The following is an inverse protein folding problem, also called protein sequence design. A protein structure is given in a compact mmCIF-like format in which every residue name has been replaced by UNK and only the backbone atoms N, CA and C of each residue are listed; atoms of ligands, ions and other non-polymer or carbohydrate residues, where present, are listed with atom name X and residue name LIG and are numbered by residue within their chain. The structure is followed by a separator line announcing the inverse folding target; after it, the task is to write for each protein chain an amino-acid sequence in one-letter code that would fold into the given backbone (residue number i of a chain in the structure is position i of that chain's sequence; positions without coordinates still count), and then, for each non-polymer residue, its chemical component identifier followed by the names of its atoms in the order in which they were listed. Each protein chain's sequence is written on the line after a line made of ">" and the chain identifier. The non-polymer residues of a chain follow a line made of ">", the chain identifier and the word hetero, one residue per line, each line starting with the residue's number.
data_IF_161724435718
#
_entry.id   IF_161724435718
#
_cell.length_a   1.000
_cell.length_b   1.000
_cell.length_c   1.000
_cell.angle_alpha   90.00
_cell.angle_beta   90.00
_cell.angle_gamma   90.00
#
_symmetry.space_group_name_H-M   'P 1'
#
loop_
_entity.id
_entity.type
_entity.pdbx_description
1 polymer ?
#
# COMPACT_ATOMS: atom_id res chain seq x y z
N UNK A 1 -5.42 17.72 36.43
CA UNK A 1 -3.98 17.67 35.88
C UNK A 1 -4.19 18.27 34.60
N UNK A 2 -3.59 19.60 34.65
CA UNK A 2 -4.04 20.15 33.73
C UNK A 2 -2.75 20.11 32.07
N UNK A 3 -3.92 20.05 31.45
CA UNK A 3 -4.36 20.27 30.00
C UNK A 3 -3.29 21.59 29.76
N UNK A 4 -1.96 21.63 29.27
CA UNK A 4 -1.58 22.51 28.16
C UNK A 4 -2.68 22.83 26.94
N UNK A 5 -3.66 23.88 27.18
CA UNK A 5 -4.42 24.01 26.16
C UNK A 5 -4.41 24.46 24.85
N UNK A 6 -2.69 24.38 24.53
CA UNK A 6 -2.14 24.48 23.61
C UNK A 6 -1.31 24.25 23.22
N UNK A 7 -0.82 22.88 22.71
CA UNK A 7 0.65 22.32 22.10
C UNK A 7 1.18 22.95 21.24
N UNK A 8 2.09 23.46 20.81
CA UNK A 8 2.70 23.88 19.90
C UNK A 8 4.09 22.94 19.30
N UNK A 9 3.60 22.20 18.02
CA UNK A 9 4.23 21.23 17.89
C UNK A 9 5.83 21.50 17.14
N UNK A 10 6.43 20.85 17.49
CA UNK A 10 8.00 20.97 16.98
C UNK A 10 8.71 20.19 15.79
N UNK A 11 7.74 19.29 15.33
CA UNK A 11 7.36 18.71 14.41
C UNK A 11 6.66 18.38 13.68
N UNK A 12 6.13 18.11 12.81
CA UNK A 12 4.89 17.52 11.64
C UNK A 12 5.14 16.17 10.95
N UNK A 13 4.58 15.56 10.81
CA UNK A 13 4.03 14.08 10.35
C UNK A 13 2.75 14.65 9.52
N UNK A 14 2.82 14.18 7.93
CA UNK A 14 1.68 14.21 7.27
C UNK A 14 1.05 12.31 7.05
N UNK A 15 0.48 11.55 7.73
CA UNK A 15 0.17 10.47 7.46
C UNK A 15 -0.99 10.34 6.63
N UNK A 16 -1.42 11.27 6.08
CA UNK A 16 -2.78 11.22 4.73
C UNK A 16 -3.61 10.30 5.44
N UNK A 17 -3.48 9.09 4.51
CA UNK A 17 -4.89 7.71 5.00
C UNK A 17 -4.21 6.60 5.29
N UNK A 18 -2.91 6.53 5.90
CA UNK A 18 -2.61 5.50 5.47
C UNK A 18 -3.27 5.12 7.10
N UNK A 19 -2.66 4.15 7.39
CA UNK A 19 -3.23 2.53 8.86
C UNK A 19 -1.96 3.17 9.68
N UNK A 20 -1.72 2.76 11.13
CA UNK A 20 -0.94 2.64 11.73
C UNK A 20 -0.07 1.11 11.50
N UNK A 21 -1.05 0.04 11.20
CA UNK A 21 -0.22 -0.99 10.64
C UNK A 21 0.06 -1.38 9.14
N UNK A 22 -0.09 -0.20 8.12
CA UNK A 22 0.15 -0.43 6.83
C UNK A 22 1.62 0.82 6.74
N UNK A 23 2.32 1.47 7.52
CA UNK A 23 3.28 2.54 7.82
C UNK A 23 3.16 3.18 8.37
N UNK A 24 2.10 3.82 8.44
CA UNK A 24 1.96 5.45 9.70
C UNK A 24 2.79 5.38 11.10
N UNK A 25 2.78 4.05 11.50
CA UNK A 25 3.56 4.13 12.68
C UNK A 25 5.46 4.28 12.26
N UNK A 26 5.74 3.50 11.19
CA UNK A 26 7.36 3.85 10.62
C UNK A 26 7.43 5.63 9.93
N UNK A 27 6.64 6.13 10.05
CA UNK A 27 6.53 7.46 9.64
C UNK A 27 6.00 8.33 10.68
N UNK A 28 5.82 8.07 11.94
CA UNK A 28 5.94 9.12 13.20
C UNK A 28 7.17 9.04 13.76
N UNK A 29 7.24 7.46 13.76
CA UNK A 29 8.52 7.35 14.88
C UNK A 29 9.81 8.03 14.00
N UNK A 30 10.09 7.79 12.97
CA UNK A 30 10.98 8.43 12.01
C UNK A 30 11.04 10.32 12.32
N UNK A 31 10.04 10.92 12.06
CA UNK A 31 9.61 12.32 12.11
C UNK A 31 10.15 12.24 14.32
N UNK A 32 9.51 11.38 15.03
CA UNK A 32 9.58 11.76 16.19
C UNK A 32 11.21 11.41 17.11
N UNK A 33 12.07 10.54 16.03
CA UNK A 33 13.56 10.72 16.54
C UNK A 33 14.24 11.49 16.34
N UNK A 34 14.06 12.63 15.80
CA UNK A 34 15.10 13.86 15.95
C UNK A 34 14.59 14.65 17.09
N UNK A 35 13.02 14.29 17.95
CA UNK A 35 12.60 15.17 19.03
C UNK A 35 13.47 14.88 20.11
N UNK A 36 13.81 16.22 21.21
CA UNK A 36 14.20 16.15 22.49
C UNK A 36 13.10 15.02 23.30
N UNK A 37 13.70 14.47 24.48
CA UNK A 37 12.73 14.39 25.42
C UNK A 37 11.37 15.83 25.80
N UNK A 38 10.19 15.27 25.74
CA UNK A 38 9.40 16.38 26.31
C UNK A 38 8.78 17.30 24.80
N UNK A 39 9.76 17.28 23.49
CA UNK A 39 9.19 17.29 22.35
C UNK A 39 7.71 17.16 21.56
N UNK A 40 6.84 17.65 21.09
CA UNK A 40 5.84 17.43 20.75
C UNK A 40 5.78 17.27 18.89
N UNK A 41 5.20 16.07 18.56
CA UNK A 41 5.34 15.46 17.14
C UNK A 41 3.37 15.95 16.90
N UNK A 42 2.68 16.83 15.48
CA UNK A 42 1.79 16.76 14.93
C UNK A 42 1.82 16.00 14.23
N UNK A 43 0.68 14.82 14.21
CA UNK A 43 0.72 13.53 13.25
C UNK A 43 -0.96 14.62 12.46
N UNK A 44 -0.91 14.47 11.48
CA UNK A 44 -2.34 14.71 10.16
C UNK A 44 -2.52 13.57 9.38
N UNK A 45 -3.84 13.00 10.24
CA UNK A 45 -4.74 12.00 9.56
C UNK A 45 -5.65 12.10 8.61
N UNK A 46 -6.73 11.52 7.83
CA UNK A 46 -7.87 11.83 7.63
C UNK A 46 -7.85 10.10 7.60
N UNK A 47 -7.26 9.50 7.72
CA UNK A 47 -7.70 7.61 8.39
C UNK A 47 -8.37 7.68 9.92
N UNK A 48 -9.40 6.63 9.88
CA UNK A 48 -10.84 6.50 10.76
C UNK A 48 -9.85 5.88 11.46
N UNK A 49 -9.11 4.83 11.60
CA UNK A 49 -8.96 3.53 12.46
C UNK A 49 -7.67 4.32 13.52
N UNK A 50 -6.79 5.52 13.09
CA UNK A 50 -5.47 6.07 13.32
C UNK A 50 -6.35 7.13 15.58
N UNK A 51 -7.37 6.86 15.22
CA UNK A 51 -8.71 7.28 16.30
C UNK A 51 -8.24 6.62 17.14
N UNK A 52 -7.83 5.28 17.15
CA UNK A 52 -8.69 4.30 18.34
C UNK A 52 -7.12 3.31 17.94
N UNK A 53 -6.24 3.76 17.25
CA UNK A 53 -4.60 2.43 16.96
C UNK A 53 -3.59 3.65 17.99
N UNK A 54 -3.68 4.83 17.20
CA UNK A 54 -2.66 6.08 17.79
C UNK A 54 -2.41 6.22 19.17
N UNK A 55 -3.57 6.51 20.14
CA UNK A 55 -3.32 6.56 21.61
C UNK A 55 -3.34 4.86 22.00
N UNK A 56 -3.60 4.00 21.73
CA UNK A 56 -2.82 2.82 21.94
C UNK A 56 -1.71 2.46 21.82
N UNK A 57 -1.27 2.92 20.79
CA UNK A 57 0.49 2.37 20.05
C UNK A 57 1.60 3.91 21.28
N UNK A 58 1.14 5.23 21.35
CA UNK A 58 1.41 5.84 22.18
C UNK A 58 1.74 5.44 23.63
N UNK A 59 0.43 4.70 24.20
CA UNK A 59 0.83 4.00 25.54
C UNK A 59 1.64 2.93 25.64
N UNK A 60 1.70 2.32 24.50
CA UNK A 60 3.05 1.51 24.41
C UNK A 60 4.32 1.60 24.51
N UNK A 61 4.28 2.47 23.55
CA UNK A 61 5.71 3.08 23.48
C UNK A 61 6.28 4.15 24.34
N UNK A 62 5.10 4.17 25.37
CA UNK A 62 5.84 5.41 26.21
C UNK A 62 5.63 6.64 26.29
N UNK A 63 4.93 6.99 25.05
CA UNK A 63 4.24 8.65 24.67
C UNK A 63 3.38 8.91 25.19
N UNK A 64 3.21 10.29 24.96
CA UNK A 64 1.70 10.77 25.38
C UNK A 64 1.09 11.44 24.53
N UNK A 65 -0.33 11.00 23.97
CA UNK A 65 -0.75 11.92 23.82
C UNK A 65 -1.58 12.94 24.03
N UNK A 66 -1.36 14.27 23.88
CA UNK A 66 -1.48 15.30 24.59
C UNK A 66 -2.84 15.96 24.28
N UNK A 67 -3.27 16.25 22.88
CA UNK A 67 -4.25 16.66 22.51
C UNK A 67 -4.52 16.27 20.94
N UNK A 68 -5.90 16.22 20.32
CA UNK A 68 -6.34 15.62 19.43
C UNK A 68 -7.69 16.44 19.32
N UNK A 69 -7.50 17.35 17.51
CA UNK A 69 -7.78 18.27 17.28
C UNK A 69 -8.45 18.06 15.70
N UNK A 70 -9.67 18.10 15.60
CA UNK A 70 -10.05 19.04 14.32
C UNK A 70 -9.65 19.74 13.26
N UNK A 71 -8.80 18.89 12.38
CA UNK A 71 -8.09 20.01 10.81
C UNK A 71 -9.06 20.47 10.06
N UNK A 72 -8.37 20.91 8.81
CA UNK A 72 -9.51 21.21 7.38
C UNK A 72 -9.66 20.41 7.23
N UNK A 73 -10.72 20.24 6.81
CA UNK A 73 -11.46 19.15 5.64
C UNK A 73 -11.39 18.15 6.51
N UNK A 74 -11.31 16.61 6.19
CA UNK A 74 -11.56 15.66 7.14
C UNK A 74 -10.34 15.00 7.74
N UNK A 75 -9.04 15.99 7.84
CA UNK A 75 -7.87 15.86 8.82
C UNK A 75 -8.23 15.99 10.38
N UNK A 76 -7.87 14.97 11.21
CA UNK A 76 -7.74 15.07 12.34
C UNK A 76 -6.24 14.64 12.91
N UNK A 77 -5.71 16.11 13.49
CA UNK A 77 -4.41 16.67 14.31
C UNK A 77 -4.36 15.90 15.68
N UNK A 78 -2.85 15.07 15.66
CA UNK A 78 -3.02 14.47 16.79
C UNK A 78 -1.62 15.07 17.56
N UNK A 79 -1.39 15.53 18.30
CA UNK A 79 -0.03 16.02 19.38
C UNK A 79 0.62 14.98 20.40
N UNK A 80 1.55 14.42 19.69
CA UNK A 80 2.12 13.36 20.71
C UNK A 80 2.73 13.84 21.19
N UNK A 81 3.48 13.80 22.51
CA UNK A 81 4.58 13.96 23.03
C UNK A 81 5.78 12.98 23.74
N UNK A 82 6.71 13.37 23.17
CA UNK A 82 8.37 12.34 23.66
C UNK A 82 8.49 12.32 24.48
N UNK A 83 8.25 11.42 25.66
CA UNK A 83 8.33 11.08 26.99
C UNK A 83 9.97 10.13 26.84
N UNK A 84 10.56 9.39 25.74
CA UNK A 84 11.70 8.59 26.12
C UNK A 84 12.09 8.49 24.83
N UNK A 85 13.36 7.72 24.80
CA UNK A 85 13.30 7.21 23.04
C UNK A 85 12.70 6.22 22.93
N UNK A 86 12.33 6.10 21.55
CA UNK A 86 11.41 5.10 21.06
C UNK A 86 12.75 3.97 20.54
N UNK A 87 13.48 2.92 21.03
CA UNK A 87 14.36 2.29 21.13
C UNK A 87 13.48 0.95 20.01
N UNK A 88 12.12 0.77 19.98
CA UNK A 88 11.85 -0.47 19.06
C UNK A 88 11.83 0.26 17.19
N UNK A 89 12.44 1.84 17.58
CA UNK A 89 12.46 1.50 15.98
C UNK A 89 13.30 1.20 15.12
N UNK A 90 14.56 0.87 15.54
CA UNK A 90 15.08 0.06 14.93
C UNK A 90 14.95 -1.03 14.15
N UNK A 91 14.68 -2.10 15.40
CA UNK A 91 13.94 -3.22 15.24
C UNK A 91 12.45 -3.73 14.57
N UNK A 92 11.81 -2.31 14.40
CA UNK A 92 10.47 -2.13 13.55
C UNK A 92 11.10 -1.84 12.20
N UNK A 93 11.98 -1.15 11.56
CA UNK A 93 12.63 -0.96 10.39
C UNK A 93 13.03 -2.21 10.22
N UNK A 94 13.62 -3.21 10.88
CA UNK A 94 14.65 -4.22 10.08
C UNK A 94 14.14 -5.55 10.03
N UNK A 95 12.50 -5.38 10.77
CA UNK A 95 10.98 -6.20 10.50
C UNK A 95 10.55 -5.79 8.89
N UNK A 96 10.25 -4.23 8.73
CA UNK A 96 9.71 -4.10 7.46
C UNK A 96 10.50 -4.35 6.35
N UNK A 97 12.03 -4.20 6.99
CA UNK A 97 12.82 -4.34 5.92
C UNK A 97 13.12 -5.48 5.26
N UNK A 98 12.66 -6.68 6.04
CA UNK A 98 13.01 -8.59 5.98
C UNK A 98 11.38 -8.90 5.98
N UNK A 99 10.56 -8.18 5.67
CA UNK A 99 9.28 -8.76 5.59
C UNK A 99 8.77 -9.68 4.79
N UNK A 100 8.36 -10.58 4.94
CA UNK A 100 7.85 -11.75 3.72
C UNK A 100 6.74 -11.83 3.60
N UNK A 101 5.78 -11.61 2.54
CA UNK A 101 4.68 -11.42 1.99
C UNK A 101 4.76 -13.30 1.59
N UNK A 102 3.65 -13.83 2.09
CA UNK A 102 3.37 -15.14 2.15
C UNK A 102 2.01 -15.69 1.58
N UNK A 103 1.60 -16.28 0.41
CA UNK A 103 0.71 -16.96 0.14
C UNK A 103 0.72 -18.91 0.16
N UNK A 104 -0.68 -19.04 0.64
CA UNK A 104 -0.81 -20.67 0.06
C UNK A 104 -1.97 -20.61 -0.89
N UNK A 105 -1.79 -21.89 -2.00
CA UNK A 105 -2.83 -22.25 -2.97
C UNK A 105 -2.69 -23.87 -3.10
N UNK A 106 -3.92 -23.81 -3.33
CA UNK A 106 -4.29 -25.39 -3.13
C UNK A 106 -5.12 -25.75 -4.32
N UNK A 107 -4.60 -26.23 -5.25
CA UNK A 107 -5.56 -27.03 -6.36
C UNK A 107 -6.83 -27.14 -6.18
N UNK A 108 -7.78 -26.96 -6.27
CA UNK A 108 -9.30 -27.56 -5.96
C UNK A 108 -9.79 -28.50 -7.30
N UNK A 109 -10.74 -27.99 -8.13
CA UNK A 109 -11.30 -29.04 -9.17
C UNK A 109 -10.89 -28.25 -10.12
N UNK A 110 -11.01 -29.63 -11.45
CA UNK A 110 -10.88 -28.85 -12.77
C UNK A 110 -9.22 -27.85 -13.20
N UNK A 111 -10.08 -26.98 -13.90
CA UNK A 111 -8.71 -25.63 -13.67
C UNK A 111 -8.69 -24.35 -12.51
N UNK A 112 -9.43 -24.61 -11.58
CA UNK A 112 -8.57 -23.67 -10.65
C UNK A 112 -8.56 -23.85 -9.26
N UNK A 113 -8.15 -22.79 -8.32
CA UNK A 113 -6.90 -22.74 -7.39
C UNK A 113 -7.59 -22.07 -6.15
N UNK A 114 -7.92 -22.20 -4.81
CA UNK A 114 -8.13 -21.46 -3.86
C UNK A 114 -6.34 -20.51 -2.99
N UNK A 115 -6.73 -19.49 -2.82
CA UNK A 115 -5.87 -18.85 -2.42
C UNK A 115 -5.54 -18.56 -0.99
N UNK A 116 -4.88 -18.82 -0.45
CA UNK A 116 -5.37 -18.14 1.55
C UNK A 116 -4.24 -17.24 1.80
N UNK A 117 -4.13 -15.56 2.00
CA UNK A 117 -3.52 -14.83 2.41
C UNK A 117 -3.80 -14.08 3.66
N UNK A 118 -3.02 -14.09 4.63
CA UNK A 118 -3.72 -13.92 5.94
C UNK A 118 -5.21 -14.37 6.53
N UNK A 119 -5.67 -13.73 6.38
CA UNK A 119 -7.33 -14.04 6.82
C UNK A 119 -8.56 -13.92 5.77
N UNK A 120 -7.84 -14.14 4.55
CA UNK A 120 -8.08 -14.19 3.15
C UNK A 120 -8.53 -15.04 2.47
N UNK A 121 -9.63 -15.55 1.58
CA UNK A 121 -9.26 -16.35 0.41
C UNK A 121 -10.18 -16.57 -0.55
N UNK A 122 -10.07 -16.43 -1.95
CA UNK A 122 -10.14 -16.27 -3.05
C UNK A 122 -9.86 -17.52 -3.88
N UNK A 123 -10.59 -17.54 -4.77
CA UNK A 123 -10.60 -18.47 -6.05
C UNK A 123 -9.76 -17.99 -7.37
N UNK A 124 -9.02 -18.93 -7.85
CA UNK A 124 -8.28 -18.66 -8.55
C UNK A 124 -8.48 -19.36 -10.23
N UNK A 125 -9.00 -18.53 -11.48
CA UNK A 125 -9.65 -19.69 -12.40
C UNK A 125 -8.05 -19.67 -13.25
N UNK A 126 -8.40 -20.28 -14.29
CA UNK A 126 -7.58 -20.52 -15.51
C UNK A 126 -6.07 -19.58 -15.36
N UNK A 127 -5.02 -19.54 -15.76
CA UNK A 127 -3.75 -19.24 -15.94
C UNK A 127 -3.79 -17.61 -16.56
N UNK A 128 -4.75 -18.71 -18.14
CA UNK A 128 -5.18 -17.47 -19.26
C UNK A 128 -6.54 -17.87 -19.25
N UNK A 129 -7.67 -16.61 -19.50
CA UNK A 129 -8.75 -17.21 -20.09
C UNK A 129 -8.98 -16.25 -21.42
N UNK A 130 -9.87 -16.61 -22.31
CA UNK A 130 -10.56 -16.17 -23.11
C UNK A 130 -12.44 -15.59 -23.38
N UNK A 131 -12.37 -16.96 -21.51
CA UNK A 131 -13.65 -16.58 -22.21
C UNK A 131 -14.55 -15.40 -20.73
N UNK A 132 -15.78 -15.00 -21.05
CA UNK A 132 -16.37 -13.87 -19.98
C UNK A 132 -16.81 -14.14 -19.05
N UNK A 133 -17.26 -15.88 -19.24
CA UNK A 133 -17.92 -16.51 -18.16
C UNK A 133 -17.37 -17.39 -17.34
N UNK A 134 -16.10 -17.06 -16.84
CA UNK A 134 -15.86 -17.71 -16.26
C UNK A 134 -15.87 -18.07 -14.47
N UNK A 135 -16.12 -18.91 -13.75
CA UNK A 135 -16.58 -18.61 -12.40
C UNK A 135 -15.59 -17.56 -11.09
N UNK A 136 -14.51 -17.90 -11.84
CA UNK A 136 -13.57 -16.80 -10.92
C UNK A 136 -12.54 -16.14 -11.97
N UNK A 137 -11.92 -14.89 -11.89
CA UNK A 137 -10.53 -13.99 -12.69
C UNK A 137 -9.75 -15.43 -12.86
N UNK A 138 -9.07 -14.93 -14.48
CA UNK A 138 -8.11 -15.33 -14.75
C UNK A 138 -6.46 -14.91 -13.76
N UNK A 139 -5.27 -16.39 -13.45
CA UNK A 139 -4.49 -15.32 -12.98
C UNK A 139 -4.04 -14.53 -13.30
N UNK A 140 -3.55 -14.13 -14.46
CA UNK A 140 -3.49 -12.62 -15.50
C UNK A 140 -4.17 -11.73 -14.72
N UNK A 141 -5.81 -11.35 -14.80
CA UNK A 141 -6.47 -10.70 -14.67
C UNK A 141 -6.14 -10.24 -13.18
N UNK A 142 -5.88 -10.76 -12.09
CA UNK A 142 -5.60 -11.09 -10.47
C UNK A 142 -4.23 -10.22 -10.32
N UNK A 143 -3.56 -10.17 -11.30
CA UNK A 143 -1.78 -9.57 -11.25
C UNK A 143 -2.62 -8.38 -12.02
N UNK A 144 -3.36 -7.82 -12.79
CA UNK A 144 -3.25 -6.55 -13.49
C UNK A 144 -4.21 -5.85 -11.87
N UNK A 145 -5.48 -6.31 -11.72
CA UNK A 145 -6.18 -6.17 -10.07
C UNK A 145 -5.21 -5.21 -9.28
N UNK A 146 -4.31 -6.61 -8.94
CA UNK A 146 -3.01 -6.03 -8.07
C UNK A 146 -2.17 -4.99 -8.71
N UNK A 147 -1.98 -4.81 -9.25
CA UNK A 147 -1.21 -3.60 -10.09
C UNK A 147 -2.32 -1.91 -9.97
N UNK A 148 -3.24 -2.47 -10.33
CA UNK A 148 -4.28 -1.27 -10.59
C UNK A 148 -4.68 -0.67 -8.98
N UNK A 149 -5.00 -1.79 -7.94
CA UNK A 149 -5.03 -1.43 -6.57
C UNK A 149 -4.03 -0.79 -6.12
N UNK A 150 -2.94 -1.28 -6.49
CA UNK A 150 -1.48 -0.71 -5.97
C UNK A 150 -1.11 0.56 -6.52
N UNK A 151 -1.70 1.22 -7.94
CA UNK A 151 -1.49 2.42 -8.29
C UNK A 151 -2.45 3.20 -7.89
N UNK A 152 -3.97 2.75 -7.62
CA UNK A 152 -5.03 3.76 -7.56
C UNK A 152 -4.72 4.40 -5.94
N UNK A 153 -4.54 3.14 -4.53
CA UNK A 153 -3.76 3.73 -3.36
C UNK A 153 -2.80 4.88 -3.10
N UNK A 154 -1.58 4.07 -3.85
CA UNK A 154 -0.88 4.95 -4.16
C UNK A 154 -0.67 6.08 -4.45
N UNK A 155 -1.72 6.24 -5.29
CA UNK A 155 -1.67 7.71 -6.36
C UNK A 155 -2.12 8.54 -5.30
N UNK A 156 -3.95 8.12 -4.69
CA UNK A 156 -4.47 8.52 -3.49
C UNK A 156 -3.92 8.95 -2.51
N UNK A 157 -2.74 8.56 -1.64
CA UNK A 157 -1.81 8.69 -0.95
C UNK A 157 -1.03 9.74 -1.03
N UNK A 158 -0.47 9.64 -2.25
CA UNK A 158 0.60 11.35 -2.31
C UNK A 158 -0.46 12.23 -2.19
N UNK A 159 -1.62 11.63 -3.08
CA UNK A 159 -2.13 13.22 -3.30
C UNK A 159 -2.70 13.81 -1.97
N UNK A 160 -3.40 12.75 -1.33
CA UNK A 160 -3.46 13.41 -0.23
C UNK A 160 -2.57 13.99 0.90
N UNK A 161 -1.10 13.67 0.83
CA UNK A 161 0.34 14.19 1.65
C UNK A 161 0.38 15.75 0.49
N UNK A 162 0.11 16.25 -0.46
CA UNK A 162 0.15 17.03 -1.51
C UNK A 162 -0.83 18.04 -1.46
N UNK A 163 -2.19 18.12 0.06
CA UNK A 163 -3.07 18.68 -0.24
C UNK A 163 -4.70 18.39 -0.75
N UNK A 164 -3.99 17.05 -1.79
CA UNK A 164 -5.15 17.53 -3.00
C UNK A 164 -6.26 16.41 -2.95
N UNK A 165 -7.67 16.77 -3.15
CA UNK A 165 -8.60 15.96 -2.51
C UNK A 165 -9.03 15.18 -3.91
N UNK A 166 -9.02 13.98 -3.94
CA UNK A 166 -9.40 13.26 -4.72
C UNK A 166 -11.24 13.08 -4.79
N UNK A 167 -11.85 13.22 -5.87
CA UNK A 167 -13.38 13.27 -5.76
C UNK A 167 -13.71 11.39 -6.20
N UNK A 168 -12.93 11.50 -7.84
CA UNK A 168 -13.51 10.22 -8.54
C UNK A 168 -11.77 9.89 -8.67
N UNK A 169 -11.36 8.60 -8.70
CA UNK A 169 -9.88 7.71 -9.56
C UNK A 169 -10.39 6.39 -10.07
N UNK A 170 -10.35 6.06 -10.97
CA UNK A 170 -10.27 4.86 -11.90
C UNK A 170 -8.83 4.71 -12.46
N UNK A 171 -8.39 3.14 -12.73
CA UNK A 171 -7.07 2.95 -13.53
C UNK A 171 -8.04 1.50 -14.44
N UNK A 172 -7.93 2.14 -15.44
CA UNK A 172 -8.33 0.91 -16.87
C UNK A 172 -6.53 0.27 -16.85
N UNK A 173 -6.47 -1.35 -16.99
CA UNK A 173 -5.30 -1.53 -17.43
C UNK A 173 -5.89 -3.01 -18.32
N UNK A 174 -5.17 -3.06 -19.23
CA UNK A 174 -4.85 -3.97 -20.28
C UNK A 174 -3.68 -5.01 -20.45
N UNK A 175 -3.37 -5.99 -20.58
CA UNK A 175 -2.00 -6.85 -20.71
C UNK A 175 -2.13 -7.82 -22.11
N UNK A 176 -1.25 -8.16 -22.43
CA UNK A 176 -0.78 -9.16 -23.99
C UNK A 176 0.32 -9.53 -23.68
N UNK A 177 0.01 -11.04 -23.75
CA UNK A 177 1.22 -12.44 -23.70
C UNK A 177 1.95 -11.99 -24.85
N UNK A 178 3.20 -12.29 -25.21
CA UNK A 178 4.20 -12.66 -25.94
C UNK A 178 3.77 -13.18 -26.71
N UNK A 179 3.70 -14.91 -26.54
CA UNK A 179 2.79 -15.94 -26.71
C UNK A 179 2.38 -16.72 -26.03
N UNK A 180 0.84 -16.76 -25.68
CA UNK A 180 0.35 -17.44 -25.17
C UNK A 180 0.16 -18.78 -25.75
N UNK A 181 -0.05 -18.84 -26.73
CA UNK A 181 0.21 -20.55 -27.48
C UNK A 181 1.34 -22.02 -26.97
N UNK A 182 2.51 -21.01 -26.21
CA UNK A 182 3.38 -21.88 -25.37
C UNK A 182 2.90 -22.08 -24.27
N UNK A 183 1.62 -21.29 -23.25
CA UNK A 183 1.64 -22.14 -22.18
C UNK A 183 0.24 -23.21 -22.91
N UNK A 184 -0.51 -23.55 -24.10
CA UNK A 184 -1.31 -24.10 -24.62
C UNK A 184 -0.33 -25.26 -25.23
N UNK A 185 0.89 -25.11 -25.27
CA UNK A 185 1.58 -26.61 -25.82
C UNK A 185 0.97 -26.29 -27.20
N UNK A 186 0.94 -25.54 -27.91
CA UNK A 186 0.79 -25.43 -29.46
C UNK A 186 2.00 -24.77 -30.46
N UNK A 187 2.43 -24.09 -29.64
CA UNK A 187 4.10 -24.22 -30.36
C UNK A 187 5.28 -24.27 -29.05
N UNK A 188 6.36 -24.72 -29.68
CA UNK A 188 7.43 -24.82 -28.77
C UNK A 188 8.76 -23.69 -28.44
N UNK A 189 8.55 -22.30 -29.24
CA UNK A 189 9.11 -21.48 -29.60
C UNK A 189 8.46 -20.15 -29.32
N UNK A 190 9.24 -19.65 -27.72
CA UNK A 190 9.02 -18.00 -27.30
C UNK A 190 8.38 -18.02 -26.48
N UNK A 191 7.70 -17.38 -25.82
CA UNK A 191 7.51 -17.02 -24.16
C UNK A 191 6.19 -16.47 -23.87
N UNK A 192 5.68 -17.13 -23.10
CA UNK A 192 4.29 -17.22 -22.46
C UNK A 192 3.81 -15.84 -21.35
N UNK A 193 4.55 -15.16 -21.26
CA UNK A 193 4.56 -14.43 -20.24
C UNK A 193 4.32 -12.58 -21.15
N UNK A 194 3.98 -11.63 -20.28
CA UNK A 194 3.36 -10.91 -20.68
C UNK A 194 4.63 -9.78 -22.15
N UNK A 195 3.77 -9.38 -22.85
CA UNK A 195 4.62 -8.50 -24.11
C UNK A 195 4.70 -6.68 -24.03
N UNK A 196 3.30 -6.51 -22.85
CA UNK A 196 2.93 -5.05 -22.40
C UNK A 196 2.24 -5.16 -21.65
N UNK A 197 1.92 -3.99 -20.96
CA UNK A 197 0.65 -3.58 -20.15
C UNK A 197 0.13 -2.26 -20.25
N UNK A 198 -0.69 -1.96 -20.89
CA UNK A 198 -1.05 -0.34 -21.23
C UNK A 198 -2.21 0.10 -20.21
N UNK A 199 -2.33 1.34 -19.09
CA UNK A 199 -2.62 1.77 -18.48
C UNK A 199 -3.12 2.99 -19.03
N UNK A 200 -4.45 3.65 -18.68
CA UNK A 200 -4.80 4.83 -18.44
C UNK A 200 -5.42 5.36 -16.43
N UNK A 201 -4.86 6.29 -15.78
CA UNK A 201 -5.70 6.97 -14.82
C UNK A 201 -6.91 7.86 -15.50
N UNK A 202 -7.94 7.51 -14.71
CA UNK A 202 -8.86 8.92 -15.29
C UNK A 202 -8.76 9.23 -13.15
N UNK A 203 -8.90 10.43 -13.25
CA UNK A 203 -9.04 11.24 -12.07
C UNK A 203 -9.64 12.74 -12.23
N UNK A 204 -10.59 12.53 -10.96
CA UNK A 204 -11.73 13.76 -10.85
C UNK A 204 -10.72 14.06 -9.12
N UNK A 205 -9.97 15.70 -9.75
CA UNK A 205 -9.21 15.69 -8.20
C UNK A 205 -9.06 17.61 -8.37
N UNK A 206 -9.03 17.85 -7.10
CA UNK A 206 -8.47 19.31 -6.89
C UNK A 206 -7.00 20.11 -7.47
N UNK A 207 -6.43 20.69 -7.62
CA UNK A 207 -5.55 20.84 -7.40
C UNK A 207 -5.15 21.22 -9.78
N UNK A 208 -3.89 21.23 -10.00
CA UNK A 208 -3.56 21.60 -11.49
C UNK A 208 -3.35 20.44 -11.81
N UNK A 209 -3.58 20.23 -13.25
CA UNK A 209 -2.99 18.76 -14.08
C UNK A 209 -1.41 18.68 -13.67
N UNK A 210 -0.44 20.04 -13.78
CA UNK A 210 1.00 19.47 -13.42
C UNK A 210 1.51 19.02 -12.41
N UNK A 211 0.44 19.23 -10.88
CA UNK A 211 0.88 18.44 -9.93
C UNK A 211 0.02 16.79 -9.79
N UNK A 212 -0.90 17.15 -10.57
CA UNK A 212 -1.50 15.61 -10.39
C UNK A 212 -0.63 14.89 -11.40
N UNK A 213 -0.07 15.07 -12.65
CA UNK A 213 1.33 14.88 -13.10
C UNK A 213 2.27 14.40 -12.80
N UNK A 214 2.88 15.15 -11.69
CA UNK A 214 4.17 14.86 -10.85
C UNK A 214 3.32 13.58 -9.87
N UNK A 215 2.39 13.23 -9.21
CA UNK A 215 1.80 12.56 -8.41
C UNK A 215 1.85 11.45 -9.07
N UNK A 216 1.76 11.26 -10.19
CA UNK A 216 1.24 9.77 -11.02
C UNK A 216 2.91 9.84 -11.16
N UNK A 217 3.67 10.75 -12.12
CA UNK A 217 5.04 9.76 -11.84
C UNK A 217 5.67 9.31 -10.87
N UNK A 218 5.60 9.77 -9.53
CA UNK A 218 6.13 9.16 -8.66
C UNK A 218 5.40 8.15 -8.24
N UNK A 219 3.90 8.01 -8.14
CA UNK A 219 3.08 6.56 -7.99
C UNK A 219 3.76 5.84 -9.21
N UNK A 220 4.20 5.83 -10.24
CA UNK A 220 5.03 4.71 -10.91
C UNK A 220 6.00 4.57 -10.56
N UNK A 221 6.49 5.31 -10.08
CA UNK A 221 8.20 4.98 -9.72
C UNK A 221 8.25 4.31 -8.33
N UNK A 222 7.37 4.13 -7.50
CA UNK A 222 7.52 4.06 -5.70
C UNK A 222 6.07 2.79 -5.87
N UNK A 223 5.86 2.58 -6.78
CA UNK A 223 4.75 1.68 -6.64
C UNK A 223 4.99 0.49 -6.33
N UNK A 224 5.37 -0.68 -5.31
CA UNK A 224 5.66 -2.00 -5.17
C UNK A 224 4.84 -2.79 -6.33
N UNK A 225 4.18 -3.09 -6.70
CA UNK A 225 3.92 -3.88 -8.07
C UNK A 225 4.80 -3.62 -9.07
N UNK A 226 4.39 -2.23 -9.61
CA UNK A 226 5.15 -1.49 -11.08
C UNK A 226 6.30 -1.95 -10.81
N UNK A 227 7.36 -1.77 -9.84
CA UNK A 227 8.85 -2.32 -9.73
C UNK A 227 9.21 -3.53 -9.64
N UNK A 228 7.96 -4.90 -9.47
CA UNK A 228 8.25 -5.81 -9.56
C UNK A 228 8.12 -6.16 -10.28
N UNK A 229 6.99 -5.98 -11.71
CA UNK A 229 6.67 -6.01 -13.29
C UNK A 229 8.01 -5.29 -14.28
N UNK A 230 8.46 -4.08 -13.84
CA UNK A 230 9.87 -3.44 -14.31
C UNK A 230 11.21 -3.90 -14.07
N UNK A 231 11.24 -4.91 -13.23
CA UNK A 231 12.44 -5.19 -13.30
C UNK A 231 12.47 -6.77 -13.29
N UNK A 232 13.63 -7.56 -13.42
CA UNK A 232 13.68 -9.24 -13.41
C UNK A 232 13.79 -9.51 -12.16
N UNK A 233 12.97 -10.11 -11.32
CA UNK A 233 13.09 -10.63 -10.21
C UNK A 233 12.87 -12.14 -10.46
N UNK A 234 14.30 -12.64 -9.58
CA UNK A 234 14.54 -14.05 -9.86
C UNK A 234 12.78 -14.96 -9.03
N UNK A 235 13.03 -15.98 -9.79
CA UNK A 235 11.76 -16.93 -9.40
C UNK A 235 12.52 -18.32 -8.83
N UNK A 236 12.54 -18.66 -7.55
CA UNK A 236 13.58 -20.20 -7.26
C UNK A 236 12.03 -20.97 -6.68
N UNK A 237 11.64 -21.74 -7.58
CA UNK A 237 11.01 -22.83 -7.31
C UNK A 237 10.95 -24.15 -7.44
N UNK A 238 10.57 -25.20 -6.47
CA UNK A 238 10.95 -26.62 -5.77
C UNK A 238 10.29 -27.44 -5.96
N UNK A 239 10.10 -28.26 -7.12
CA UNK A 239 8.53 -29.82 -6.71
C UNK A 239 9.50 -30.58 -5.05
N UNK A 240 8.34 -30.99 -4.67
CA UNK A 240 8.32 -31.93 -3.60
C UNK A 240 7.39 -32.69 -3.47
N UNK A 241 7.53 -34.25 -3.80
CA UNK A 241 6.76 -35.22 -3.60
C UNK A 241 6.60 -35.63 -2.09
N UNK A 242 5.17 -35.29 -1.56
CA UNK A 242 4.87 -35.60 -0.19
C UNK A 242 4.53 -37.36 -0.14
#
# INVERSE_FOLDING_TARGET
>A
MNAEANPIPDAICDGGDLDCGSGLLLIIREAMQPLPPGGVLEVRSREISVKEDLPAWCRLVGHSLVAVRPGEGAYTHYFIRKQMADEALETDLETARSFTWSARVRWTEGMQAKAFVRNHAFTIGQPASFDTQDIAPSAIEYLLAALGGCLAVGFQWRASRRGVEIRNLEISLQAQADNILIFLDLEEQGHPGMKRIEGRLYVDAGGDDAVLQEIWQETLQRSPVTQSLTRQVPVQLEMRRV
#
